data_IF_067123234854
#
_entry.id   IF_067123234854
#
_cell.length_a   1.000
_cell.length_b   1.000
_cell.length_c   1.000
_cell.angle_alpha   90.00
_cell.angle_beta   90.00
_cell.angle_gamma   90.00
#
_symmetry.space_group_name_H-M   'P 1'
#
loop_
_entity.id
_entity.type
_entity.pdbx_description
1 polymer ?
#
# COMPACT_ATOMS: atom_id res chain seq x y z
N UNK A 1 2.72 -10.45 19.53
CA UNK A 1 1.90 -9.65 19.24
C UNK A 1 2.70 -8.67 18.30
N UNK A 2 3.08 -8.87 17.33
CA UNK A 2 3.97 -8.03 16.27
C UNK A 2 2.95 -6.56 15.80
N UNK A 3 3.21 -5.72 16.92
CA UNK A 3 2.13 -4.50 16.49
C UNK A 3 2.72 -3.44 15.60
N UNK A 4 3.88 -3.24 15.70
CA UNK A 4 4.55 -2.23 14.69
C UNK A 4 5.83 -2.24 13.76
N UNK A 5 5.55 -2.01 12.73
CA UNK A 5 6.17 -2.26 11.74
C UNK A 5 7.93 -1.74 11.79
N UNK A 6 8.03 -0.10 12.89
CA UNK A 6 9.08 0.46 13.05
C UNK A 6 9.46 -0.15 14.18
N UNK A 7 9.57 -1.81 14.85
CA UNK A 7 9.86 -2.12 15.79
C UNK A 7 11.52 -2.33 15.70
N UNK A 8 12.65 -1.88 16.43
CA UNK A 8 14.14 -1.75 16.04
C UNK A 8 14.63 -0.86 15.79
N UNK A 9 13.69 0.23 14.48
CA UNK A 9 14.13 1.48 14.55
C UNK A 9 14.33 2.55 15.87
N UNK A 10 15.45 3.60 15.48
CA UNK A 10 15.92 4.33 16.58
C UNK A 10 14.39 5.12 16.82
N UNK A 11 14.71 5.50 17.71
CA UNK A 11 13.07 6.36 18.35
C UNK A 11 13.22 8.12 17.63
N UNK A 12 14.46 8.68 17.02
CA UNK A 12 14.06 9.72 16.59
C UNK A 12 14.12 9.27 14.96
N UNK A 13 14.46 8.47 14.24
CA UNK A 13 14.18 8.29 12.93
C UNK A 13 12.42 7.85 13.15
N UNK A 14 12.04 6.90 13.80
CA UNK A 14 11.02 6.48 13.91
C UNK A 14 9.98 8.25 14.16
N UNK A 15 10.30 8.96 14.94
CA UNK A 15 9.49 10.54 15.14
C UNK A 15 9.60 11.27 13.52
N UNK A 16 10.78 11.28 12.82
CA UNK A 16 11.22 11.94 11.65
C UNK A 16 10.51 11.21 10.72
N UNK A 17 10.13 10.03 10.42
CA UNK A 17 9.21 9.52 9.31
C UNK A 17 7.84 9.85 9.57
N UNK A 18 7.39 9.67 10.80
CA UNK A 18 5.85 10.36 11.53
C UNK A 18 5.85 11.99 10.70
N UNK A 19 6.50 12.46 10.91
CA UNK A 19 6.70 14.18 10.75
C UNK A 19 6.29 14.36 9.29
N UNK A 20 7.56 13.18 8.01
CA UNK A 20 7.20 13.56 6.65
C UNK A 20 6.17 13.05 6.01
N UNK A 21 5.42 11.61 6.71
CA UNK A 21 4.25 11.68 6.42
C UNK A 21 3.11 12.38 6.87
N UNK A 22 3.24 13.02 8.12
CA UNK A 22 2.15 14.17 7.75
C UNK A 22 2.41 15.14 7.40
N UNK A 23 3.17 15.70 6.95
CA UNK A 23 3.38 16.50 5.82
C UNK A 23 3.34 16.47 4.46
N UNK A 24 3.58 14.86 4.28
CA UNK A 24 2.57 14.93 2.99
C UNK A 24 1.39 14.59 2.74
N UNK A 25 0.49 14.34 4.02
CA UNK A 25 -0.64 14.23 4.29
C UNK A 25 -1.14 15.63 3.93
N UNK A 26 -0.62 16.32 4.76
CA UNK A 26 -0.89 17.96 4.75
C UNK A 26 -0.95 18.77 3.39
N UNK A 27 0.24 18.22 2.79
CA UNK A 27 0.60 19.00 1.44
C UNK A 27 -0.52 18.39 0.28
N UNK A 28 -1.39 17.12 0.32
CA UNK A 28 -1.91 16.99 -0.69
C UNK A 28 -3.50 17.16 0.10
N UNK A 29 -3.69 17.35 0.89
CA UNK A 29 -5.08 18.13 1.53
C UNK A 29 -4.96 19.81 1.39
N UNK A 30 -3.91 20.53 0.94
CA UNK A 30 -3.57 21.72 1.10
C UNK A 30 -4.33 21.79 -0.76
N UNK A 31 -3.08 20.92 -1.27
CA UNK A 31 -3.38 21.15 -2.70
C UNK A 31 -5.12 21.52 -3.39
N UNK A 32 -5.92 20.28 -2.52
CA UNK A 32 -7.06 20.44 -2.70
C UNK A 32 -7.90 21.71 -2.07
N UNK A 33 -7.18 22.76 -1.39
CA UNK A 33 -8.09 23.45 -0.79
C UNK A 33 -8.80 23.29 0.21
N UNK A 34 -8.46 21.94 0.78
CA UNK A 34 -9.19 21.36 2.15
C UNK A 34 -8.75 22.05 3.38
N UNK A 35 -9.68 22.42 4.31
CA UNK A 35 -9.03 22.96 5.74
C UNK A 35 -8.66 21.52 6.55
N UNK A 36 -8.45 21.93 7.63
CA UNK A 36 -8.81 20.56 8.68
C UNK A 36 -9.78 20.17 8.88
N UNK A 37 -10.74 20.66 8.98
CA UNK A 37 -11.72 20.60 9.44
C UNK A 37 -12.58 20.03 8.12
N UNK A 38 -12.66 20.14 7.20
CA UNK A 38 -13.17 19.50 5.98
C UNK A 38 -12.73 18.42 5.97
N UNK A 39 -11.46 18.29 6.04
CA UNK A 39 -10.93 16.82 6.03
C UNK A 39 -11.73 16.40 7.18
N UNK A 40 -11.86 16.33 8.30
CA UNK A 40 -11.83 15.75 9.62
C UNK A 40 -13.84 15.38 8.79
N UNK A 41 -14.44 16.40 8.26
CA UNK A 41 -16.06 16.06 8.04
C UNK A 41 -16.27 15.13 7.17
N UNK A 42 -14.65 14.85 5.97
CA UNK A 42 -15.05 14.05 4.44
C UNK A 42 -14.86 12.64 5.50
N UNK A 43 -14.01 12.26 6.39
CA UNK A 43 -13.69 10.95 7.10
C UNK A 43 -14.52 10.94 8.25
N UNK A 44 -15.34 11.41 8.50
CA UNK A 44 -16.15 11.11 9.90
C UNK A 44 -15.55 11.06 11.00
N UNK A 45 -14.51 12.23 11.27
CA UNK A 45 -14.25 11.90 12.33
C UNK A 45 -14.37 13.23 13.50
N UNK A 46 -14.60 12.77 14.43
CA UNK A 46 -15.17 13.58 15.50
C UNK A 46 -14.84 14.84 15.83
N UNK A 47 -13.35 14.93 15.77
CA UNK A 47 -12.76 16.08 15.77
C UNK A 47 -11.50 16.75 14.90
N UNK A 48 -11.49 17.92 14.61
CA UNK A 48 -10.62 17.91 13.72
C UNK A 48 -8.96 18.02 14.24
N UNK A 49 -8.85 18.59 15.51
CA UNK A 49 -7.80 17.54 16.42
C UNK A 49 -6.73 16.64 15.70
N UNK A 50 -7.86 15.77 15.80
CA UNK A 50 -7.12 14.27 15.12
C UNK A 50 -6.67 14.57 13.91
N UNK A 51 -7.23 15.24 12.61
CA UNK A 51 -6.22 15.70 11.57
C UNK A 51 -4.86 16.07 11.66
N UNK A 52 -4.81 17.57 12.77
CA UNK A 52 -3.71 17.96 12.83
C UNK A 52 -2.74 17.20 13.67
N UNK A 53 -3.07 16.25 14.80
CA UNK A 53 -2.14 15.16 15.33
C UNK A 53 -1.65 14.12 14.48
N UNK A 54 -2.08 13.88 12.85
CA UNK A 54 -1.92 13.20 11.96
C UNK A 54 -0.70 13.87 11.47
N UNK A 55 -1.28 15.46 10.90
CA UNK A 55 -0.47 16.11 10.25
C UNK A 55 1.39 16.61 10.99
N UNK A 56 1.02 16.50 12.24
CA UNK A 56 2.45 16.81 13.05
C UNK A 56 2.86 15.46 13.61
N UNK A 57 2.78 14.13 12.92
CA UNK A 57 3.63 12.85 13.12
C UNK A 57 3.12 12.59 14.94
N UNK A 58 2.21 13.23 15.55
CA UNK A 58 2.30 12.97 16.81
C UNK A 58 1.22 11.31 16.82
N UNK A 59 0.63 11.15 15.44
CA UNK A 59 -0.13 10.28 15.13
C UNK A 59 -0.25 9.65 13.99
N UNK A 60 -0.31 7.99 13.80
CA UNK A 60 -0.71 7.68 12.44
C UNK A 60 -2.02 7.49 11.70
N UNK A 61 -2.37 7.27 11.09
CA UNK A 61 -4.15 7.20 9.83
C UNK A 61 -4.41 5.57 10.73
N UNK A 62 -5.36 5.75 11.25
CA UNK A 62 -5.75 3.99 11.56
C UNK A 62 -5.64 3.35 10.14
N UNK A 63 -5.95 2.27 10.02
CA UNK A 63 -5.48 0.69 9.41
C UNK A 63 -7.25 1.21 8.79
N UNK A 64 -8.49 1.33 9.72
CA UNK A 64 -9.35 0.70 9.36
C UNK A 64 -10.14 2.19 8.66
N UNK A 65 -9.36 3.43 8.93
CA UNK A 65 -9.69 4.85 8.25
C UNK A 65 -9.13 4.59 6.61
N UNK A 66 -8.08 4.31 6.78
CA UNK A 66 -7.30 4.67 5.30
C UNK A 66 -8.18 4.53 3.97
N UNK A 67 -9.06 4.29 3.85
CA UNK A 67 -10.18 3.84 2.25
C UNK A 67 -10.78 5.59 2.61
N UNK A 68 -11.58 5.58 3.98
CA UNK A 68 -11.73 7.22 4.10
C UNK A 68 -10.82 8.46 3.51
N UNK A 69 -9.63 7.84 3.95
CA UNK A 69 -8.74 9.34 4.01
C UNK A 69 -8.20 9.15 2.36
N UNK A 70 -8.01 8.33 1.94
CA UNK A 70 -7.76 7.86 0.34
C UNK A 70 -8.72 8.41 -0.63
N UNK A 71 -10.17 8.45 0.18
CA UNK A 71 -11.35 9.03 -0.75
C UNK A 71 -11.46 10.92 -0.32
N UNK A 72 -11.22 11.14 0.61
CA UNK A 72 -11.08 12.60 0.75
C UNK A 72 -10.08 13.16 0.32
N UNK A 73 -8.98 12.71 -0.12
CA UNK A 73 -7.51 12.98 -0.49
C UNK A 73 -8.20 13.10 -2.28
N UNK A 74 -9.19 12.51 -2.60
CA UNK A 74 -8.87 11.76 -4.05
C UNK A 74 -7.95 11.59 -4.39
N UNK A 75 -7.26 10.57 -3.77
CA UNK A 75 -6.39 9.39 -4.10
C UNK A 75 -6.91 7.78 -4.25
N UNK A 76 -6.49 7.08 -5.21
CA UNK A 76 -6.92 5.80 -5.75
C UNK A 76 -6.10 5.25 -4.18
N UNK A 77 -6.83 3.73 -3.83
CA UNK A 77 -6.43 3.15 -2.63
C UNK A 77 -5.29 3.04 -2.36
N UNK A 78 -4.88 2.24 -3.78
CA UNK A 78 -3.31 2.06 -4.16
C UNK A 78 -2.13 2.80 -3.50
N UNK A 79 -2.44 4.14 -4.35
CA UNK A 79 -1.45 5.09 -4.33
C UNK A 79 -1.32 5.92 -2.73
N UNK A 80 -2.98 5.81 -2.05
CA UNK A 80 -2.56 6.19 -0.88
C UNK A 80 -1.94 5.02 -0.23
N UNK A 81 -2.10 3.85 -0.38
CA UNK A 81 -1.74 2.78 0.63
C UNK A 81 0.05 3.01 0.20
N UNK A 82 0.12 2.94 -0.75
CA UNK A 82 1.88 2.95 -1.04
C UNK A 82 2.41 4.23 -0.46
N UNK A 83 1.73 5.17 -1.24
CA UNK A 83 2.61 6.50 -0.27
C UNK A 83 2.51 6.73 1.03
N UNK A 84 1.43 6.37 1.75
CA UNK A 84 1.78 6.14 3.75
C UNK A 84 2.46 5.13 4.53
N UNK A 85 2.72 4.22 3.41
CA UNK A 85 3.24 2.69 3.50
C UNK A 85 5.09 3.43 3.73
N UNK A 86 5.79 4.25 2.64
CA UNK A 86 6.81 4.59 2.95
C UNK A 86 7.19 5.57 4.19
N UNK A 87 6.13 5.77 4.84
CA UNK A 87 6.67 6.54 5.89
C UNK A 87 6.43 5.82 7.64
N UNK A 88 5.44 4.92 6.79
CA UNK A 88 4.88 4.02 8.24
C UNK A 88 5.55 2.62 8.82
N UNK A 89 5.82 2.28 7.37
CA UNK A 89 6.49 0.48 7.40
C UNK A 89 7.51 0.83 6.11
N UNK A 90 8.98 1.40 6.36
CA UNK A 90 9.68 1.55 5.50
C UNK A 90 10.37 0.55 4.98
N UNK A 91 9.95 -0.54 5.70
CA UNK A 91 10.92 -1.78 5.58
C UNK A 91 10.10 -2.53 4.54
N UNK A 92 9.16 -2.90 5.07
CA UNK A 92 7.81 -3.47 4.23
C UNK A 92 7.56 -2.76 2.67
N UNK A 93 7.53 -1.26 2.33
CA UNK A 93 7.97 -0.31 1.65
C UNK A 93 8.77 -0.98 0.56
N UNK A 94 10.37 -1.10 0.91
CA UNK A 94 11.62 -1.38 -0.04
C UNK A 94 11.39 -2.83 -0.04
N UNK A 95 10.70 -3.59 0.36
CA UNK A 95 10.63 -5.02 0.72
C UNK A 95 9.86 -5.08 -1.10
N UNK A 96 8.97 -4.52 -1.44
CA UNK A 96 7.54 -4.39 -2.15
C UNK A 96 7.84 -3.48 -3.11
N UNK A 97 7.84 -2.57 -3.17
CA UNK A 97 9.06 -1.28 -4.01
C UNK A 97 10.19 -0.61 -4.49
N UNK A 98 10.87 -1.54 -4.17
CA UNK A 98 12.62 -1.11 -4.34
C UNK A 98 13.03 -2.06 -5.29
N UNK A 99 13.25 -2.28 -6.63
CA UNK A 99 13.10 -3.12 -7.56
C UNK A 99 15.25 -4.03 -6.57
N UNK A 100 14.77 -4.92 -6.49
CA UNK A 100 15.67 -6.54 -6.59
C UNK A 100 15.51 -6.78 -7.86
N UNK A 101 17.00 -6.47 -8.52
CA UNK A 101 17.35 -7.06 -9.69
C UNK A 101 17.27 -8.81 -8.93
N UNK A 102 16.21 -9.18 -9.47
CA UNK A 102 16.37 -10.80 -9.10
C UNK A 102 17.39 -11.90 -9.41
N UNK A 103 17.68 -12.54 -8.49
CA UNK A 103 17.66 -13.86 -8.84
C UNK A 103 16.54 -14.69 -7.56
N UNK A 104 15.31 -14.53 -8.63
CA UNK A 104 14.34 -15.57 -7.77
C UNK A 104 15.54 -17.31 -7.98
N UNK A 105 15.71 -17.34 -6.63
CA UNK A 105 15.96 -18.71 -6.52
C UNK A 105 14.74 -19.63 -7.23
N UNK A 106 15.01 -20.35 -8.22
CA UNK A 106 13.82 -21.17 -8.64
C UNK A 106 13.59 -22.34 -7.53
N UNK A 107 12.94 -21.73 -6.85
CA UNK A 107 12.01 -22.98 -6.12
C UNK A 107 11.21 -23.66 -7.17
N UNK A 108 11.41 -25.00 -7.05
CA UNK A 108 10.78 -26.23 -7.31
C UNK A 108 9.17 -26.08 -7.62
N UNK A 109 9.23 -25.29 -9.13
CA UNK A 109 7.42 -24.64 -9.46
C UNK A 109 7.60 -25.78 -10.69
N UNK A 110 7.57 -26.58 -11.09
CA UNK A 110 7.35 -27.50 -12.35
C UNK A 110 7.08 -26.29 -13.08
N UNK A 111 7.44 -26.46 -14.18
CA UNK A 111 6.92 -25.50 -15.70
C UNK A 111 6.02 -25.09 -15.96
N UNK A 112 5.21 -23.88 -15.67
CA UNK A 112 4.06 -24.23 -16.16
C UNK A 112 4.03 -24.34 -17.34
N UNK A 113 2.94 -25.20 -18.26
CA UNK A 113 3.14 -25.31 -19.83
C UNK A 113 2.72 -24.28 -20.16
N UNK A 114 3.96 -23.36 -21.41
CA UNK A 114 3.21 -22.39 -22.10
C UNK A 114 1.75 -22.46 -22.62
N UNK A 115 1.42 -21.32 -23.50
CA UNK A 115 0.06 -21.42 -24.08
C UNK A 115 0.32 -22.35 -25.14
N UNK A 116 1.75 -22.28 -25.76
CA UNK A 116 1.98 -23.19 -27.01
C UNK A 116 1.82 -24.83 -26.51
N UNK A 117 1.89 -25.19 -25.16
CA UNK A 117 1.80 -26.93 -24.70
C UNK A 117 0.61 -27.40 -24.41
N UNK A 118 -0.43 -25.95 -24.15
CA UNK A 118 -2.24 -26.23 -23.83
C UNK A 118 -2.91 -26.78 -25.02
N UNK A 119 -2.44 -25.61 -26.14
CA UNK A 119 -2.78 -25.64 -27.56
C UNK A 119 -2.50 -27.44 -28.22
N UNK A 120 -1.60 -27.46 -27.81
CA UNK A 120 -1.09 -29.13 -28.24
C UNK A 120 -1.45 -30.29 -27.33
N UNK A 121 -2.02 -29.73 -26.53
CA UNK A 121 -2.60 -30.64 -25.57
C UNK A 121 -4.36 -30.88 -26.14
N UNK A 122 -4.79 -29.56 -26.07
CA UNK A 122 -5.92 -29.60 -26.47
C UNK A 122 -6.23 -30.36 -28.07
N UNK A 123 -5.52 -30.31 -28.79
CA UNK A 123 -5.35 -30.92 -30.11
C UNK A 123 -5.58 -31.89 -29.84
N UNK A 124 -4.75 -32.60 -28.99
CA UNK A 124 -4.43 -34.40 -29.09
C UNK A 124 -5.70 -35.09 -28.52
N UNK A 125 -6.49 -34.22 -27.10
CA UNK A 125 -7.42 -34.34 -26.97
C UNK A 125 -8.92 -34.24 -27.78
N UNK A 126 -9.08 -33.40 -28.79
CA UNK A 126 -9.82 -33.32 -29.28
C UNK A 126 -9.65 -34.39 -30.80
N UNK A 127 -8.64 -34.93 -31.15
CA UNK A 127 -8.28 -35.72 -31.68
C UNK A 127 -8.56 -37.26 -31.85
N UNK A 128 -8.38 -37.39 -30.15
CA UNK A 128 -9.12 -38.98 -29.42
C UNK A 128 -10.66 -38.65 -29.23
N UNK A 129 -11.39 -37.90 -29.31
CA UNK A 129 -12.74 -37.71 -29.21
C UNK A 129 -13.47 -37.98 -30.79
N UNK A 130 -12.67 -37.16 -31.60
CA UNK A 130 -13.09 -38.00 -33.05
C UNK A 130 -12.85 -39.25 -33.81
N UNK A 131 -12.55 -40.32 -32.75
CA UNK A 131 -11.81 -40.99 -33.21
C UNK A 131 -13.02 -42.77 -32.57
N UNK A 132 -13.87 -41.99 -31.46
CA UNK A 132 -15.00 -42.82 -30.99
C UNK A 132 -16.26 -42.44 -31.64
#
# INVERSE_FOLDING_TARGET
MFSNPQQGMEAGEVARLRQEGGRWLRARREALGLTQRDLASAIGADYYSFISQIESGRGRVPINQMEAWAAALRMSRREFAKGIMRYYDPLTYSMLFDAESAPVVAGDDAAQPGLGDLVERISRLEARLAKD
#
